data_IF_496984121792
#
_entry.id   IF_496984121792
#
_cell.length_a   1.000
_cell.length_b   1.000
_cell.length_c   1.000
_cell.angle_alpha   90.00
_cell.angle_beta   90.00
_cell.angle_gamma   90.00
#
_symmetry.space_group_name_H-M   'P 1'
#
loop_
_entity.id
_entity.type
_entity.pdbx_description
1 polymer ?
#
# COMPACT_ATOMS: atom_id res chain seq x y z
N UNK A 1 3.32 20.18 6.91
CA UNK A 1 3.91 21.28 7.56
C UNK A 1 3.36 22.78 7.27
N UNK A 2 2.67 22.87 6.62
CA UNK A 2 2.11 24.64 6.26
C UNK A 2 2.74 25.49 5.22
N UNK A 3 4.58 25.03 5.21
CA UNK A 3 5.05 26.00 4.32
C UNK A 3 4.50 26.27 2.77
N UNK A 4 4.30 27.42 2.71
CA UNK A 4 3.74 27.71 1.38
C UNK A 4 4.85 28.09 0.46
N UNK A 5 5.94 28.76 0.87
CA UNK A 5 6.67 28.98 0.03
C UNK A 5 7.63 27.59 -0.26
N UNK A 6 8.19 26.57 0.74
CA UNK A 6 8.07 25.15 0.00
C UNK A 6 7.27 24.72 -0.77
N UNK A 7 6.00 24.70 -0.47
CA UNK A 7 5.25 24.07 -1.53
C UNK A 7 5.20 24.81 -2.85
N UNK A 8 5.02 26.17 -3.09
CA UNK A 8 5.29 26.74 -4.71
C UNK A 8 6.70 26.40 -5.48
N UNK A 9 7.93 26.08 -4.40
CA UNK A 9 9.10 26.05 -5.16
C UNK A 9 9.41 24.54 -5.26
N UNK A 10 8.51 23.24 -4.76
CA UNK A 10 8.52 22.08 -5.52
C UNK A 10 7.03 21.81 -6.43
N UNK A 11 6.52 23.13 -6.47
CA UNK A 11 5.46 23.18 -7.32
C UNK A 11 6.01 23.27 -8.90
N UNK A 12 7.04 24.79 -8.54
CA UNK A 12 7.95 24.93 -9.63
C UNK A 12 8.81 23.27 -10.13
N UNK A 13 9.22 22.48 -9.29
CA UNK A 13 9.93 21.51 -9.79
C UNK A 13 9.11 20.43 -10.68
N UNK A 14 7.92 20.18 -9.88
CA UNK A 14 7.21 19.38 -10.95
C UNK A 14 6.71 20.17 -12.16
N UNK A 15 6.24 21.05 -12.28
CA UNK A 15 6.52 21.93 -13.45
C UNK A 15 7.30 21.69 -14.53
N UNK A 16 8.54 21.81 -13.93
CA UNK A 16 9.73 21.99 -14.90
C UNK A 16 9.84 20.54 -15.03
N UNK A 17 9.66 19.79 -15.24
CA UNK A 17 9.77 18.12 -15.35
C UNK A 17 8.59 17.83 -16.24
N UNK A 18 7.35 18.65 -15.99
CA UNK A 18 6.76 18.31 -17.58
C UNK A 18 7.07 19.11 -18.83
N UNK A 19 7.51 20.64 -18.71
CA UNK A 19 7.83 20.93 -20.02
C UNK A 19 9.62 20.56 -20.38
N UNK A 20 10.14 19.95 -19.69
CA UNK A 20 11.34 19.58 -19.80
C UNK A 20 11.02 17.99 -20.48
N UNK A 21 10.01 17.25 -19.99
CA UNK A 21 9.64 16.11 -20.69
C UNK A 21 9.01 16.32 -22.35
N UNK A 22 8.39 17.08 -22.18
CA UNK A 22 7.84 17.47 -23.41
C UNK A 22 8.25 18.00 -24.67
N UNK A 23 9.41 18.68 -24.20
CA UNK A 23 10.33 19.42 -25.23
C UNK A 23 11.37 18.40 -25.63
N UNK A 24 12.06 17.30 -24.55
CA UNK A 24 12.32 16.23 -25.47
C UNK A 24 11.01 15.34 -25.98
N UNK A 25 10.01 15.32 -25.79
CA UNK A 25 9.24 14.68 -26.81
C UNK A 25 8.53 15.53 -28.44
N UNK A 26 9.12 16.85 -28.06
CA UNK A 26 9.04 17.47 -29.27
C UNK A 26 10.38 17.62 -29.98
N UNK A 27 10.99 17.32 -29.53
CA UNK A 27 12.50 16.91 -29.99
C UNK A 27 12.48 15.86 -30.92
N UNK A 28 12.12 14.22 -30.48
CA UNK A 28 11.75 13.26 -31.03
C UNK A 28 10.40 13.41 -32.18
N UNK A 29 9.73 14.33 -32.50
CA UNK A 29 8.53 14.51 -33.25
C UNK A 29 7.28 13.66 -32.94
N UNK A 30 7.17 13.84 -31.59
CA UNK A 30 6.31 12.79 -30.85
C UNK A 30 4.78 13.73 -30.49
N UNK A 31 5.14 14.56 -29.77
CA UNK A 31 4.29 15.99 -29.20
C UNK A 31 5.11 16.83 -28.22
N UNK A 32 3.93 18.48 -27.99
CA UNK A 32 4.74 19.49 -27.44
C UNK A 32 4.02 19.48 -26.44
N UNK A 33 4.51 20.65 -25.64
CA UNK A 33 3.75 21.01 -24.23
C UNK A 33 2.29 21.39 -24.13
N UNK A 34 1.82 22.22 -25.56
CA UNK A 34 0.50 22.30 -25.81
C UNK A 34 -0.71 21.32 -26.00
N UNK A 35 0.29 20.03 -26.45
CA UNK A 35 -0.42 18.91 -26.70
C UNK A 35 -0.76 18.02 -25.23
N UNK A 36 0.20 18.32 -24.27
CA UNK A 36 -0.12 18.23 -23.15
C UNK A 36 -1.04 18.47 -22.25
N UNK A 37 -1.59 20.14 -22.54
CA UNK A 37 -1.82 21.01 -21.71
C UNK A 37 -3.74 20.60 -22.52
N UNK A 38 -3.39 20.71 -23.77
CA UNK A 38 -5.10 20.25 -24.29
C UNK A 38 -5.48 18.66 -24.07
N UNK A 39 -4.58 17.80 -23.90
CA UNK A 39 -4.92 16.40 -22.93
C UNK A 39 -5.05 16.45 -21.76
N UNK A 40 -4.76 17.50 -21.16
CA UNK A 40 -4.92 17.82 -19.32
C UNK A 40 -6.51 18.02 -19.91
N UNK A 41 -6.86 18.97 -20.17
CA UNK A 41 -8.00 20.18 -20.58
C UNK A 41 -9.22 18.87 -21.15
N UNK A 42 -9.20 18.33 -21.76
CA UNK A 42 -9.92 17.27 -22.62
C UNK A 42 -10.58 16.66 -21.59
N UNK A 43 -8.87 15.79 -20.73
CA UNK A 43 -9.75 14.75 -19.85
C UNK A 43 -10.54 15.75 -18.34
N UNK A 44 -10.35 16.75 -18.36
CA UNK A 44 -11.21 17.47 -17.12
C UNK A 44 -12.58 17.92 -17.82
N UNK A 45 -12.86 18.31 -18.94
CA UNK A 45 -13.76 18.39 -19.59
C UNK A 45 -15.04 17.27 -19.50
N UNK A 46 -14.22 16.04 -19.77
CA UNK A 46 -15.01 14.60 -19.91
C UNK A 46 -14.93 13.74 -18.65
N UNK A 47 -14.42 13.97 -17.26
CA UNK A 47 -14.78 13.75 -15.94
C UNK A 47 -15.14 14.23 -15.40
N UNK A 48 -15.66 15.67 -15.77
CA UNK A 48 -16.60 17.34 -14.90
C UNK A 48 -17.25 17.71 -15.70
N UNK A 49 -18.55 16.70 -16.40
CA UNK A 49 -19.68 17.29 -16.86
C UNK A 49 -20.68 18.15 -16.28
N UNK A 50 -20.85 18.00 -15.21
CA UNK A 50 -21.84 18.29 -14.55
C UNK A 50 -21.07 20.03 -14.24
N UNK A 51 -19.72 20.48 -13.92
CA UNK A 51 -18.95 21.63 -14.32
C UNK A 51 -18.78 22.44 -15.90
N UNK A 52 -18.30 21.34 -16.69
CA UNK A 52 -18.47 22.18 -18.39
C UNK A 52 -19.36 21.53 -19.48
N UNK A 53 -20.23 20.66 -18.87
CA UNK A 53 -21.03 19.81 -20.15
C UNK A 53 -22.18 20.60 -20.37
N UNK A 54 -23.03 20.32 -20.90
CA UNK A 54 -24.20 20.82 -21.15
C UNK A 54 -25.45 20.96 -20.03
N UNK A 55 -24.99 19.93 -19.00
CA UNK A 55 -25.76 20.24 -17.86
C UNK A 55 -25.42 20.81 -17.18
N UNK A 56 -24.47 22.06 -16.87
CA UNK A 56 -23.93 22.88 -16.19
C UNK A 56 -24.60 23.78 -15.40
N UNK A 57 -24.88 23.56 -14.16
CA UNK A 57 -25.87 24.28 -13.32
C UNK A 57 -26.76 22.68 -12.90
N UNK A 58 -26.81 21.54 -13.05
CA UNK A 58 -27.27 20.37 -12.17
C UNK A 58 -25.97 19.77 -11.50
N UNK A 59 -26.17 20.52 -9.77
CA UNK A 59 -24.84 19.87 -9.17
C UNK A 59 -25.45 18.36 -9.08
N UNK A 60 -24.68 17.54 -9.55
CA UNK A 60 -24.92 16.06 -9.58
C UNK A 60 -23.57 15.42 -8.81
N UNK A 61 -23.97 15.32 -7.67
CA UNK A 61 -22.63 14.50 -6.53
C UNK A 61 -22.36 13.20 -7.30
N UNK A 62 -21.19 13.11 -7.17
CA UNK A 62 -20.11 12.09 -7.83
C UNK A 62 -20.95 11.18 -7.04
N UNK A 63 -21.63 9.98 -7.65
CA UNK A 63 -21.72 8.65 -6.81
C UNK A 63 -20.10 7.93 -6.40
N UNK A 64 -19.79 7.37 -5.13
CA UNK A 64 -19.10 6.04 -5.36
C UNK A 64 -19.12 5.54 -6.57
N UNK A 65 -18.25 5.32 -7.07
CA UNK A 65 -17.98 4.31 -8.51
C UNK A 65 -18.08 4.76 -9.83
N UNK A 66 -19.10 5.94 -10.36
CA UNK A 66 -18.85 6.90 -11.19
C UNK A 66 -17.94 7.08 -11.54
N UNK A 67 -16.58 7.60 -10.85
CA UNK A 67 -14.99 7.82 -11.51
C UNK A 67 -14.68 6.32 -11.64
N UNK A 68 -14.86 5.18 -11.12
CA UNK A 68 -14.38 3.97 -12.00
C UNK A 68 -15.25 3.79 -13.41
N UNK A 69 -16.33 4.08 -13.64
CA UNK A 69 -17.23 4.08 -14.56
C UNK A 69 -16.78 4.88 -15.72
N UNK A 70 -16.11 5.91 -15.29
CA UNK A 70 -15.81 6.74 -16.55
C UNK A 70 -14.12 6.45 -17.14
N UNK A 71 -13.71 5.87 -16.37
CA UNK A 71 -12.57 5.41 -16.67
C UNK A 71 -12.81 3.80 -17.33
N UNK A 72 -13.43 3.13 -17.07
CA UNK A 72 -13.62 2.34 -17.87
C UNK A 72 -14.40 2.35 -19.48
N UNK A 73 -14.71 2.84 -19.63
CA UNK A 73 -15.28 4.04 -20.76
C UNK A 73 -14.17 4.75 -21.53
N UNK A 74 -13.18 5.17 -20.73
CA UNK A 74 -12.45 5.59 -21.43
C UNK A 74 -11.42 4.66 -22.13
N UNK A 75 -10.90 3.93 -21.00
CA UNK A 75 -10.10 2.61 -21.61
C UNK A 75 -10.86 1.75 -22.85
N UNK A 76 -12.70 1.47 -22.81
CA UNK A 76 -12.94 0.76 -23.76
C UNK A 76 -12.48 2.14 -25.03
N UNK A 77 -12.67 3.12 -25.17
CA UNK A 77 -12.88 4.03 -26.15
C UNK A 77 -11.60 3.88 -27.11
N UNK A 78 -10.55 3.52 -26.26
CA UNK A 78 -9.14 3.18 -26.53
C UNK A 78 -8.43 2.30 -27.12
N UNK A 79 -9.81 1.49 -27.36
CA UNK A 79 -9.33 0.47 -28.97
C UNK A 79 -8.84 -0.87 -28.91
N UNK A 80 -8.90 -1.16 -27.09
CA UNK A 80 -8.50 -2.32 -26.57
C UNK A 80 -9.13 -3.36 -26.58
N UNK A 81 -9.62 -4.66 -27.62
CA UNK A 81 -10.40 -5.26 -27.85
C UNK A 81 -10.56 -5.70 -26.50
N UNK A 82 -12.67 -5.94 -25.76
CA UNK A 82 -12.85 -6.12 -24.78
C UNK A 82 -12.46 -7.91 -24.63
N UNK A 83 -12.03 -8.76 -25.31
CA UNK A 83 -11.13 -9.89 -25.04
C UNK A 83 -9.77 -9.93 -24.54
N UNK A 84 -9.34 -9.01 -24.85
CA UNK A 84 -7.86 -8.85 -24.36
C UNK A 84 -7.83 -8.13 -23.08
N UNK A 85 -8.80 -7.64 -22.25
CA UNK A 85 -8.44 -6.60 -21.61
C UNK A 85 -8.77 -7.32 -20.08
N UNK A 86 -7.38 -7.35 -19.12
CA UNK A 86 -6.90 -7.95 -17.98
C UNK A 86 -8.29 -7.03 -17.09
N UNK A 87 -8.56 -7.64 -16.24
CA UNK A 87 -9.24 -7.33 -15.03
C UNK A 87 -8.41 -6.13 -14.32
N UNK A 88 -6.83 -6.40 -14.19
CA UNK A 88 -6.36 -5.47 -13.71
C UNK A 88 -5.73 -4.44 -14.25
N UNK A 89 -5.85 -4.02 -15.45
CA UNK A 89 -5.77 -3.39 -16.51
C UNK A 89 -6.02 -1.46 -15.97
N UNK A 90 -5.01 -0.97 -15.77
CA UNK A 90 -5.52 0.65 -15.58
C UNK A 90 -4.96 0.71 -14.26
N UNK A 91 -4.19 0.12 -13.70
CA UNK A 91 -3.51 -0.11 -12.54
C UNK A 91 -2.19 0.68 -12.87
N UNK A 92 -1.87 1.97 -12.43
CA UNK A 92 -0.56 2.85 -12.77
C UNK A 92 0.54 1.98 -11.99
N UNK A 93 2.20 1.70 -12.99
CA UNK A 93 3.36 1.13 -12.56
C UNK A 93 3.96 1.99 -11.57
N UNK A 94 3.79 3.42 -11.80
CA UNK A 94 4.27 4.11 -10.92
C UNK A 94 4.12 4.46 -9.42
N UNK A 95 2.71 3.94 -9.26
CA UNK A 95 2.62 3.87 -7.71
C UNK A 95 3.32 3.46 -6.81
N UNK A 96 3.42 3.61 -5.62
CA UNK A 96 4.22 3.31 -4.06
C UNK A 96 3.57 1.86 -4.18
N UNK A 97 4.17 0.90 -3.88
CA UNK A 97 4.10 0.07 -4.22
C UNK A 97 3.28 -0.96 -3.10
N UNK A 98 3.17 -0.48 -1.74
CA UNK A 98 1.83 -1.07 -1.23
C UNK A 98 0.30 -0.44 -1.66
N UNK A 99 0.52 0.72 -1.77
CA UNK A 99 -0.60 1.51 -2.66
C UNK A 99 -1.50 0.62 -4.19
N UNK A 100 -0.22 0.41 -5.08
CA UNK A 100 -0.84 -1.13 -5.69
C UNK A 100 -0.87 -1.48 -5.71
N UNK A 101 -0.16 -2.41 -4.64
CA UNK A 101 -0.60 -3.59 -3.86
C UNK A 101 -2.33 -3.65 -4.12
N UNK A 102 -2.55 -2.98 -2.68
CA UNK A 102 -4.31 -2.80 -2.69
C UNK A 102 -4.89 -2.22 -3.95
N UNK A 103 -4.45 -1.61 -5.22
CA UNK A 103 -5.65 -0.98 -5.80
C UNK A 103 -5.24 -2.67 -6.94
N UNK A 104 -4.12 -3.20 -7.05
CA UNK A 104 -4.03 -4.46 -7.64
C UNK A 104 -5.40 -6.02 -7.09
N UNK A 105 -5.44 -5.67 -5.97
CA UNK A 105 -6.33 -6.44 -5.70
C UNK A 105 -7.97 -6.16 -5.11
N UNK A 106 -7.94 -4.82 -4.76
CA UNK A 106 -9.47 -4.50 -5.21
C UNK A 106 -10.02 -4.34 -6.71
N UNK A 107 -9.12 -4.55 -7.84
CA UNK A 107 -9.41 -5.31 -9.23
C UNK A 107 -9.58 -6.59 -9.32
N UNK A 108 -8.83 -7.60 -8.51
CA UNK A 108 -9.14 -8.97 -8.59
C UNK A 108 -10.68 -9.38 -7.80
N UNK A 109 -10.90 -8.55 -6.17
CA UNK A 109 -11.69 -8.80 -5.71
C UNK A 109 -13.02 -8.39 -6.31
N UNK A 110 -12.95 -7.32 -7.47
CA UNK A 110 -14.29 -7.56 -8.12
C UNK A 110 -14.59 -8.63 -9.23
N UNK A 111 -13.70 -9.40 -9.45
CA UNK A 111 -14.18 -10.57 -10.50
C UNK A 111 -14.07 -12.00 -9.35
N UNK A 112 -14.47 -11.45 -8.22
CA UNK A 112 -14.40 -12.67 -7.33
C UNK A 112 -13.00 -13.64 -6.44
N UNK A 113 -11.74 -12.95 -7.04
CA UNK A 113 -11.02 -13.50 -6.90
C UNK A 113 -10.51 -12.50 -5.55
N UNK A 114 -10.96 -12.82 -4.63
CA UNK A 114 -10.51 -12.49 -3.18
C UNK A 114 -10.91 -13.04 -1.71
N UNK A 115 -10.36 -12.69 -0.40
CA UNK A 115 -10.79 -13.83 0.70
C UNK A 115 -12.43 -12.84 1.41
N UNK A 116 -12.68 -14.19 1.98
CA UNK A 116 -13.82 -13.66 2.21
C UNK A 116 -14.20 -13.01 3.68
N UNK A 117 -12.99 -12.62 4.42
CA UNK A 117 -12.62 -12.05 5.54
C UNK A 117 -11.47 -12.09 5.83
N UNK A 118 -11.31 -10.71 7.13
CA UNK A 118 -10.22 -10.35 7.30
C UNK A 118 -9.87 -11.22 8.32
N UNK A 119 -10.01 -12.52 8.41
CA UNK A 119 -9.47 -13.34 9.49
C UNK A 119 -9.14 -14.25 8.61
N UNK A 120 -9.10 -14.92 7.94
CA UNK A 120 -8.76 -15.76 6.73
C UNK A 120 -7.23 -14.92 5.92
N UNK A 121 -6.93 -13.66 5.91
CA UNK A 121 -5.65 -12.64 5.54
C UNK A 121 -4.89 -12.65 7.08
N UNK A 122 -5.42 -12.75 7.80
CA UNK A 122 -4.38 -12.86 8.86
C UNK A 122 -3.88 -14.42 9.21
N UNK A 123 -4.51 -15.16 9.05
CA UNK A 123 -4.05 -16.61 8.92
C UNK A 123 -2.93 -16.68 7.42
N UNK A 124 -3.55 -15.84 6.80
CA UNK A 124 -2.02 -15.92 5.77
C UNK A 124 -0.87 -14.93 5.76
N UNK A 125 -0.52 -13.95 6.56
CA UNK A 125 -0.19 -12.93 6.82
C UNK A 125 0.91 -13.92 7.99
N UNK A 126 0.36 -15.19 9.30
CA UNK A 126 1.36 -15.81 9.55
C UNK A 126 1.54 -16.47 8.78
N UNK A 127 1.53 -17.28 7.92
CA UNK A 127 1.59 -18.07 6.86
C UNK A 127 3.00 -17.83 6.41
N UNK A 128 2.92 -16.20 5.78
CA UNK A 128 3.61 -15.32 5.03
C UNK A 128 5.25 -15.16 5.69
N UNK A 129 5.00 -14.55 6.90
CA UNK A 129 5.84 -14.85 7.76
C UNK A 129 6.63 -15.92 8.49
N UNK A 130 6.01 -17.37 8.32
CA UNK A 130 6.60 -18.62 8.31
C UNK A 130 7.89 -18.90 6.96
N UNK A 131 7.13 -18.84 6.21
CA UNK A 131 7.82 -19.34 4.84
C UNK A 131 8.95 -17.73 4.84
N UNK A 132 8.70 -16.78 5.34
CA UNK A 132 10.53 -15.82 5.30
C UNK A 132 11.17 -16.18 6.24
N UNK A 133 10.58 -16.88 7.49
CA UNK A 133 11.77 -17.37 8.58
C UNK A 133 12.52 -18.30 8.11
N UNK A 134 11.58 -19.63 7.19
CA UNK A 134 12.38 -20.48 6.86
C UNK A 134 13.45 -20.24 5.50
N UNK A 135 13.09 -19.51 4.56
CA UNK A 135 14.14 -18.95 3.75
C UNK A 135 14.77 -17.99 4.25
N UNK A 136 15.24 -17.51 5.37
CA UNK A 136 16.19 -16.45 5.81
C UNK A 136 17.48 -17.56 5.85
N UNK A 137 16.61 -18.96 6.32
CA UNK A 137 18.09 -19.88 6.86
C UNK A 137 18.36 -20.77 6.09
N UNK A 138 17.51 -21.03 4.40
CA UNK A 138 17.47 -21.87 3.57
C UNK A 138 17.67 -21.45 2.58
N UNK A 139 18.01 -20.61 2.14
CA UNK A 139 17.24 -20.11 0.66
C UNK A 139 18.48 -18.80 -0.15
N UNK A 140 18.42 -18.44 -1.04
CA UNK A 140 19.36 -17.35 -1.69
C UNK A 140 18.46 -16.18 -1.43
N UNK A 141 19.63 -14.91 -1.24
CA UNK A 141 18.73 -13.69 -1.25
C UNK A 141 18.07 -13.34 -2.19
N UNK A 142 17.75 -13.46 -3.42
CA UNK A 142 16.36 -13.60 -4.34
C UNK A 142 15.38 -13.91 -3.73
N UNK A 143 14.57 -14.96 -3.28
CA UNK A 143 13.96 -16.13 -2.90
C UNK A 143 13.36 -15.52 -1.56
N UNK A 144 14.61 -15.25 -0.71
CA UNK A 144 14.20 -13.80 0.37
C UNK A 144 13.46 -13.02 -0.12
N UNK A 145 13.77 -12.28 -0.64
CA UNK A 145 13.58 -10.84 -1.70
C UNK A 145 11.89 -11.61 -1.72
N UNK A 146 11.67 -12.48 -2.79
CA UNK A 146 10.14 -13.02 -3.42
C UNK A 146 9.60 -13.19 -1.88
N UNK A 147 9.62 -13.90 -0.88
CA UNK A 147 8.97 -13.98 0.04
C UNK A 147 8.61 -13.15 1.50
N UNK A 148 9.72 -11.95 0.78
CA UNK A 148 9.14 -10.85 1.68
C UNK A 148 8.41 -10.01 1.32
N UNK A 149 8.54 -9.89 -0.71
CA UNK A 149 7.58 -9.12 -1.56
C UNK A 149 5.85 -9.52 -1.08
N UNK A 150 5.78 -10.85 -1.10
CA UNK A 150 4.70 -11.72 -0.98
C UNK A 150 4.01 -11.55 0.63
N UNK A 151 4.44 -11.72 1.72
CA UNK A 151 3.95 -11.08 3.20
C UNK A 151 3.91 -9.36 3.48
N UNK A 152 4.12 -8.53 2.34
CA UNK A 152 4.13 -7.44 2.34
C UNK A 152 3.11 -7.07 1.24
N UNK A 153 3.07 -7.96 0.12
CA UNK A 153 1.69 -7.83 -0.41
C UNK A 153 0.55 -8.42 0.49
N UNK A 154 0.38 -9.26 1.24
CA UNK A 154 -0.67 -9.73 1.97
C UNK A 154 -0.71 -8.80 3.02
N UNK A 155 0.23 -8.15 3.00
CA UNK A 155 -0.26 -7.37 4.28
C UNK A 155 -1.38 -6.12 3.89
N UNK A 156 -0.83 -5.91 2.89
CA UNK A 156 -1.18 -4.74 1.64
C UNK A 156 -3.33 -5.01 1.27
N UNK A 157 -3.38 -6.43 1.51
CA UNK A 157 -4.67 -7.05 1.65
C UNK A 157 -5.32 -6.68 3.13
N UNK A 158 -4.71 -7.26 3.95
CA UNK A 158 -5.27 -6.93 5.33
C UNK A 158 -5.79 -5.28 5.31
N UNK A 159 -4.59 -4.45 5.23
CA UNK A 159 -5.12 -2.91 5.12
C UNK A 159 -6.46 -3.07 4.23
N UNK A 160 -6.56 -3.56 3.72
CA UNK A 160 -7.89 -3.05 1.74
C UNK A 160 -9.00 -3.83 2.90
N UNK A 161 -9.01 -4.83 3.96
CA UNK A 161 -10.12 -5.35 4.47
C UNK A 161 -10.00 -4.52 5.71
N UNK A 162 -9.20 -4.16 6.24
CA UNK A 162 -9.26 -3.05 7.68
C UNK A 162 -9.59 -1.60 7.25
N UNK A 163 -9.96 -1.25 5.74
CA UNK A 163 -10.02 -0.19 5.42
C UNK A 163 -9.23 1.38 5.85
N UNK A 164 -8.00 0.63 5.56
CA UNK A 164 -6.50 1.51 6.40
C UNK A 164 -5.87 1.50 4.99
N UNK A 165 -5.28 2.82 4.65
CA UNK A 165 -4.58 3.12 3.59
C UNK A 165 -3.23 3.25 4.17
N UNK A 166 -1.95 1.79 3.61
CA UNK A 166 -1.24 1.35 3.96
C UNK A 166 0.08 2.51 4.03
N UNK A 167 0.25 3.32 3.33
CA UNK A 167 1.27 4.28 3.04
C UNK A 167 1.03 5.43 4.14
N UNK A 168 -0.21 5.68 4.41
CA UNK A 168 -0.82 6.90 4.83
C UNK A 168 -0.13 6.01 6.78
N UNK A 169 -0.43 4.80 6.76
CA UNK A 169 -0.28 3.77 7.76
C UNK A 169 1.41 4.46 8.08
N UNK A 170 1.88 3.43 7.54
CA UNK A 170 3.26 3.80 7.77
C UNK A 170 4.14 5.13 7.98
N UNK A 171 3.73 6.06 6.49
CA UNK A 171 4.35 7.30 7.26
C UNK A 171 3.67 7.63 8.38
N UNK A 172 2.66 7.67 9.35
CA UNK A 172 2.33 7.52 10.29
C UNK A 172 3.22 7.39 11.33
N UNK A 173 3.63 5.93 11.04
CA UNK A 173 4.61 5.50 12.05
C UNK A 173 6.10 5.97 11.59
N UNK A 174 6.55 6.17 10.94
CA UNK A 174 7.77 6.56 10.00
C UNK A 174 7.80 8.27 11.30
N UNK A 175 7.06 8.65 10.92
CA UNK A 175 7.05 9.81 11.63
C UNK A 175 7.10 9.85 13.34
N UNK A 176 6.18 8.79 14.05
CA UNK A 176 6.38 8.70 15.24
C UNK A 176 7.62 7.95 15.82
N UNK A 177 8.25 6.99 14.85
CA UNK A 177 9.81 6.66 15.05
C UNK A 177 10.90 7.61 15.09
N UNK A 178 11.00 8.46 14.46
CA UNK A 178 11.46 9.68 14.43
C UNK A 178 11.43 10.62 15.40
N UNK A 179 9.88 11.20 15.93
CA UNK A 179 9.97 11.94 16.76
C UNK A 179 10.45 11.35 18.32
N UNK A 180 10.05 10.34 18.30
CA UNK A 180 10.83 9.40 19.23
C UNK A 180 12.04 8.84 19.35
N UNK A 181 12.74 9.03 18.44
CA UNK A 181 14.49 8.62 18.48
C UNK A 181 15.14 9.92 18.77
N UNK A 182 14.47 10.86 18.44
CA UNK A 182 15.00 12.54 18.57
C UNK A 182 14.76 12.21 20.16
N UNK A 183 13.53 11.85 20.38
CA UNK A 183 13.54 12.22 22.48
C UNK A 183 14.83 11.39 22.74
N UNK A 184 14.95 10.32 22.46
CA UNK A 184 16.43 9.58 22.95
C UNK A 184 17.61 9.88 23.15
N UNK A 185 17.63 10.74 22.04
CA UNK A 185 18.94 11.39 21.38
C UNK A 185 19.28 12.93 22.18
N UNK A 186 18.19 13.74 22.61
CA UNK A 186 18.22 14.70 23.66
C UNK A 186 18.17 14.06 25.21
N UNK A 187 17.24 13.18 25.23
CA UNK A 187 17.53 12.35 26.83
C UNK A 187 19.17 12.00 27.09
N UNK A 188 19.83 11.40 25.77
CA UNK A 188 21.56 11.06 25.96
C UNK A 188 22.07 12.38 25.79
N UNK A 189 22.09 13.41 25.07
CA UNK A 189 22.81 14.37 25.21
C UNK A 189 22.77 14.91 26.17
N UNK A 190 21.40 14.92 27.45
CA UNK A 190 21.27 16.00 28.46
C UNK A 190 22.06 15.32 29.61
N UNK A 191 22.51 14.17 29.39
CA UNK A 191 23.60 13.00 30.36
C UNK A 191 24.90 13.56 29.39
N UNK A 192 25.22 14.13 28.38
CA UNK A 192 26.50 14.27 27.68
C UNK A 192 27.39 13.44 27.23
N UNK A 193 26.10 12.56 26.55
CA UNK A 193 26.01 11.12 25.90
C UNK A 193 25.62 11.37 24.62
N UNK A 194 26.55 10.64 23.33
CA UNK A 194 25.66 10.51 21.95
C UNK A 194 24.87 9.04 21.82
N UNK A 195 24.42 8.84 21.01
CA UNK A 195 23.63 7.41 20.47
C UNK A 195 25.10 6.34 20.17
N UNK A 196 26.00 6.67 19.49
CA UNK A 196 27.30 6.21 19.50
C UNK A 196 28.14 5.81 20.89
N UNK A 197 28.01 6.45 21.64
CA UNK A 197 28.80 6.66 23.13
C UNK A 197 27.16 4.76 24.41
N UNK A 198 26.10 5.19 23.55
CA UNK A 198 25.23 4.74 24.42
C UNK A 198 25.23 2.94 23.87
N UNK A 199 24.34 1.71 24.38
CA UNK A 199 24.17 0.53 24.22
C UNK A 199 22.41 0.86 23.42
N UNK A 200 22.23 -0.81 23.01
CA UNK A 200 20.95 -0.89 23.33
C UNK A 200 20.31 -1.11 24.25
N UNK A 201 20.50 -1.45 24.97
CA UNK A 201 19.89 -1.48 26.33
C UNK A 201 19.28 -0.08 26.92
N UNK A 202 20.16 0.44 26.96
CA UNK A 202 20.32 2.01 27.60
C UNK A 202 19.23 2.70 26.53
N UNK A 203 19.07 2.67 25.52
CA UNK A 203 18.18 3.41 24.57
C UNK A 203 16.56 2.83 24.26
N UNK A 204 16.81 1.43 24.61
CA UNK A 204 15.41 1.01 24.78
C UNK A 204 14.77 1.20 25.91
N UNK A 205 15.54 1.59 27.24
CA UNK A 205 15.10 1.70 28.39
C UNK A 205 14.22 3.30 28.18
N UNK A 206 15.54 3.71 27.90
CA UNK A 206 15.11 5.33 27.26
C UNK A 206 13.36 5.40 26.44
N UNK A 207 13.46 4.79 25.23
CA UNK A 207 12.34 4.28 24.97
C UNK A 207 10.98 4.04 25.64
N UNK A 208 11.26 3.06 26.31
CA UNK A 208 10.23 2.43 26.93
C UNK A 208 9.92 3.30 27.87
N UNK A 209 10.47 4.73 28.60
CA UNK A 209 9.82 5.52 29.47
C UNK A 209 9.24 6.84 28.52
N UNK A 210 9.14 6.73 27.25
CA UNK A 210 8.90 7.92 26.61
C UNK A 210 7.50 7.13 25.99
N UNK A 211 7.63 6.22 25.59
CA UNK A 211 6.15 5.09 25.27
C UNK A 211 5.12 5.43 26.62
N UNK A 212 5.56 5.45 27.84
CA UNK A 212 4.87 5.66 29.16
C UNK A 212 4.69 6.39 29.18
N UNK A 213 5.10 7.80 28.90
CA UNK A 213 4.79 8.78 29.27
C UNK A 213 3.90 9.40 27.96
N UNK A 214 4.02 8.66 26.67
CA UNK A 214 2.83 9.17 25.72
C UNK A 214 1.25 8.47 25.65
N UNK A 215 1.94 7.45 26.40
CA UNK A 215 0.12 6.25 27.13
C UNK A 215 -0.60 7.07 28.14
N UNK A 216 0.72 7.65 29.09
CA UNK A 216 -0.11 8.44 30.26
C UNK A 216 -0.54 9.82 29.71
N UNK A 217 -0.06 10.80 28.57
CA UNK A 217 -0.49 12.03 28.31
C UNK A 217 -1.77 11.46 27.55
N UNK A 218 -1.99 10.21 27.00
CA UNK A 218 -3.35 10.21 26.11
C UNK A 218 -4.27 9.20 26.68
N UNK A 219 -4.92 9.85 27.67
CA UNK A 219 -5.85 8.57 28.43
C UNK A 219 -7.03 8.57 27.62
N UNK A 220 -7.28 7.04 26.94
CA UNK A 220 -8.48 7.06 26.13
C UNK A 220 -8.11 6.02 24.94
N UNK A 221 -7.00 6.04 24.26
CA UNK A 221 -6.33 5.47 22.75
C UNK A 221 -6.14 3.78 22.95
N UNK A 222 -5.65 3.28 24.53
CA UNK A 222 -4.77 2.37 24.54
C UNK A 222 -5.64 1.13 25.11
N UNK A 223 -7.04 0.96 25.28
CA UNK A 223 -7.66 -0.23 26.05
C UNK A 223 -8.57 -0.90 24.88
N UNK A 224 -8.27 -0.11 23.23
CA UNK A 224 -9.12 -1.44 22.30
C UNK A 224 -7.80 -2.52 21.75
N UNK A 225 -6.70 -2.16 22.21
CA UNK A 225 -5.65 -3.16 21.44
C UNK A 225 -5.64 -4.42 22.13
N UNK A 226 -5.49 -3.69 23.63
CA UNK A 226 -5.68 -4.82 24.62
C UNK A 226 -6.38 -6.03 24.54
N UNK A 227 -7.75 -5.81 24.22
CA UNK A 227 -9.05 -6.03 24.11
C UNK A 227 -9.20 -6.66 23.31
N UNK A 228 -8.20 -6.44 22.45
CA UNK A 228 -8.56 -7.15 20.72
C UNK A 228 -7.91 -8.74 20.96
N UNK A 229 -6.14 -7.76 21.54
CA UNK A 229 -5.09 -9.39 21.95
C UNK A 229 -6.14 -10.41 22.71
N UNK A 230 -6.40 -10.02 24.37
CA UNK A 230 -7.31 -10.51 24.65
C UNK A 230 -8.05 -11.13 24.23
N UNK A 231 -9.07 -11.10 23.55
CA UNK A 231 -10.41 -11.57 22.71
C UNK A 231 -9.65 -12.80 21.28
N UNK A 232 -8.62 -12.45 20.58
CA UNK A 232 -7.89 -13.07 20.12
C UNK A 232 -7.28 -14.62 20.77
N UNK A 233 -6.76 -14.13 21.81
CA UNK A 233 -6.09 -15.40 22.71
C UNK A 233 -6.98 -15.93 23.77
N UNK A 234 -7.85 -15.34 24.12
CA UNK A 234 -8.90 -15.85 25.21
C UNK A 234 -10.45 -16.87 24.51
N UNK A 235 -10.09 -17.04 23.31
CA UNK A 235 -11.68 -18.13 22.58
C UNK A 235 -11.01 -19.68 22.49
N UNK A 236 -9.51 -19.29 23.30
CA UNK A 236 -8.35 -21.01 23.22
C UNK A 236 -8.70 -21.89 24.44
N UNK A 237 -9.73 -21.55 25.38
CA UNK A 237 -10.00 -21.91 26.62
C UNK A 237 -11.24 -23.23 26.30
N UNK A 238 -11.61 -24.33 25.68
CA UNK A 238 -12.26 -24.88 25.62
C UNK A 238 -12.43 -25.89 24.97
N UNK A 239 -12.25 -27.33 25.73
CA UNK A 239 -12.62 -28.42 24.37
C UNK A 239 -11.57 -28.87 23.71
N UNK A 240 -10.83 -29.88 24.32
CA UNK A 240 -10.13 -30.74 23.26
C UNK A 240 -10.92 -31.00 21.81
N UNK A 241 -10.87 -30.66 20.66
CA UNK A 241 -10.66 -30.99 19.22
C UNK A 241 -9.60 -31.53 18.53
N UNK A 242 -9.15 -32.81 18.91
CA UNK A 242 -8.09 -33.17 18.18
C UNK A 242 -8.27 -32.86 16.79
N UNK A 243 -7.65 -31.73 16.48
CA UNK A 243 -7.57 -31.38 14.63
C UNK A 243 -6.52 -32.80 14.26
N UNK A 244 -7.67 -33.59 13.42
CA UNK A 244 -7.31 -34.37 12.78
C UNK A 244 -6.01 -33.87 11.35
N UNK A 245 -5.33 -33.96 11.00
CA UNK A 245 -3.88 -33.98 10.42
C UNK A 245 -4.38 -34.91 8.96
N UNK A 246 -5.29 -34.77 8.60
CA UNK A 246 -5.72 -35.51 7.25
C UNK A 246 -6.75 -35.06 6.44
N UNK A 247 -6.43 -33.65 5.75
CA UNK A 247 -6.87 -33.53 4.37
C UNK A 247 -5.72 -32.46 3.62
N UNK A 248 -4.81 -32.04 3.93
CA UNK A 248 -4.07 -31.53 3.21
C UNK A 248 -3.31 -32.32 1.66
N UNK A 249 -4.18 -32.60 0.78
CA UNK A 249 -3.50 -33.34 -0.15
C UNK A 249 -2.47 -31.98 -1.03
N UNK A 250 -1.26 -32.12 -1.43
CA UNK A 250 -0.16 -31.64 -1.71
C UNK A 250 -0.91 -31.84 -3.49
N UNK A 251 -1.17 -30.05 -4.02
CA UNK A 251 -1.39 -30.01 -5.51
C UNK A 251 0.17 -30.52 -6.23
N UNK A 252 -0.60 -31.38 -6.72
CA UNK A 252 0.65 -32.65 -7.88
C UNK A 252 1.34 -31.50 -8.50
N UNK A 253 2.41 -30.83 -8.25
CA UNK A 253 3.71 -30.49 -9.65
C UNK A 253 3.85 -31.99 -10.29
N UNK A 254 3.12 -32.52 -11.41
CA UNK A 254 3.62 -33.30 -11.68
C UNK A 254 3.60 -32.93 -13.49
N UNK A 255 4.78 -32.83 -14.09
CA UNK A 255 5.17 -32.92 -15.68
C UNK A 255 3.99 -32.91 -16.36
N UNK A 256 4.35 -31.62 -17.66
CA UNK A 256 5.06 -32.23 -19.06
C UNK A 256 5.40 -31.10 -19.69
N UNK A 257 6.67 -31.38 -19.52
CA UNK A 257 7.94 -31.03 -20.47
C UNK A 257 7.28 -31.71 -21.93
N UNK A 258 6.64 -30.92 -23.43
CA UNK A 258 6.69 -31.22 -24.45
C UNK A 258 7.64 -30.72 -25.51
N UNK A 259 8.60 -30.82 -25.85
CA UNK A 259 9.24 -30.96 -26.75
C UNK A 259 8.62 -30.56 -27.88
N UNK A 260 8.40 -29.25 -28.29
CA UNK A 260 8.40 -29.27 -30.36
C UNK A 260 9.10 -28.22 -30.61
N UNK A 261 9.80 -28.98 -31.22
CA UNK A 261 10.74 -28.75 -32.72
C UNK A 261 10.21 -28.42 -33.55
N UNK A 262 10.12 -26.98 -34.31
CA UNK A 262 10.65 -26.83 -35.73
C UNK A 262 10.42 -25.28 -35.52
#
# INVERSE_FOLDING_TARGET
>A
RGDMADLKDELGDLLLQVVYHAQMAQEAGLFDFDDVARAVADKMLRRHPHVFGDEAGVVRELRPGDWERMKAQERAAKGKAAAEASALDGVATGLPGLTRAVKLQARAARVGFDWPDAGDVIAKVVEEAGELAEARDSLTADEVEAEFGDLAFVLANLARHLKVEPEHAIRRTNAKFERRFREVERRLAARGRRPEQSDLAEMDAIWDEIRAEEKAAAPGFCDGAARLAVHLLGRGGGEGRRIDTAAHRPLDRGAAVGEARV
#
